data_IF_457866676610
#
_entry.id   IF_457866676610
#
_cell.length_a   1.000
_cell.length_b   1.000
_cell.length_c   1.000
_cell.angle_alpha   90.00
_cell.angle_beta   90.00
_cell.angle_gamma   90.00
#
_symmetry.space_group_name_H-M   'P 1'
#
loop_
_entity.id
_entity.type
_entity.pdbx_description
1 polymer ?
#
# COMPACT_ATOMS: atom_id res chain seq x y z
N UNK A 1 -10.16 -19.19 3.31
CA UNK A 1 -9.61 -18.29 2.61
C UNK A 1 -8.04 -18.08 3.49
N UNK A 2 -7.09 -17.80 2.20
CA UNK A 2 -6.03 -17.35 3.00
C UNK A 2 -6.46 -16.15 3.79
N UNK A 3 -6.12 -15.38 5.17
CA UNK A 3 -6.12 -14.68 5.58
C UNK A 3 -4.80 -13.75 5.52
N UNK A 4 -5.15 -12.45 4.89
CA UNK A 4 -4.12 -11.44 4.40
C UNK A 4 -3.00 -11.16 5.66
N UNK A 5 -4.44 -10.72 6.81
CA UNK A 5 -4.15 -10.25 8.13
C UNK A 5 -3.60 -11.08 8.94
N UNK A 6 -3.40 -12.55 9.39
CA UNK A 6 -2.68 -13.24 9.42
C UNK A 6 -1.45 -13.95 8.68
N UNK A 7 -1.39 -13.70 7.52
CA UNK A 7 -0.32 -13.63 6.77
C UNK A 7 0.62 -12.51 6.81
N UNK A 8 0.46 -11.54 6.88
CA UNK A 8 1.34 -10.37 7.30
C UNK A 8 2.02 -10.57 8.62
N UNK A 9 0.62 -10.68 9.93
CA UNK A 9 1.17 -10.74 11.02
C UNK A 9 2.49 -11.89 11.27
N UNK A 10 2.03 -12.80 11.35
CA UNK A 10 2.73 -13.95 11.39
C UNK A 10 4.32 -14.17 10.49
N UNK A 11 3.73 -13.93 9.12
CA UNK A 11 4.76 -14.42 8.39
C UNK A 11 5.95 -13.04 7.72
N UNK A 12 4.80 -11.81 7.13
CA UNK A 12 5.80 -10.72 7.12
C UNK A 12 6.60 -9.20 8.11
N UNK A 13 5.61 -9.38 8.57
CA UNK A 13 5.69 -8.27 9.76
C UNK A 13 7.62 -8.03 10.32
N UNK A 14 7.76 -9.43 10.84
CA UNK A 14 9.14 -9.47 10.98
C UNK A 14 10.10 -9.09 10.31
N UNK A 15 10.07 -9.00 8.87
CA UNK A 15 11.00 -9.02 8.19
C UNK A 15 10.22 -7.72 7.40
N UNK A 16 9.17 -7.13 7.43
CA UNK A 16 8.87 -6.05 6.48
C UNK A 16 9.82 -4.82 5.83
N UNK A 17 10.32 -4.04 7.01
CA UNK A 17 11.44 -3.03 6.74
C UNK A 17 12.69 -3.57 6.19
N UNK A 18 12.73 -5.08 5.92
CA UNK A 18 14.34 -5.39 5.81
C UNK A 18 13.76 -5.64 4.44
N UNK A 19 12.56 -6.30 3.88
CA UNK A 19 11.95 -6.37 2.94
C UNK A 19 12.36 -5.57 1.77
N UNK A 20 11.89 -4.43 2.28
CA UNK A 20 12.39 -2.95 1.26
C UNK A 20 13.33 -2.06 1.67
N UNK A 21 14.73 -2.80 2.38
CA UNK A 21 15.75 -1.99 1.86
C UNK A 21 15.98 -1.51 2.78
N UNK A 22 15.27 -1.52 4.14
CA UNK A 22 15.50 -0.96 5.45
C UNK A 22 14.47 0.46 5.25
N UNK A 23 13.80 0.85 6.45
CA UNK A 23 13.18 1.36 6.59
C UNK A 23 13.45 3.06 6.17
N UNK A 24 15.05 3.49 6.57
CA UNK A 24 15.07 4.90 5.93
C UNK A 24 15.58 5.35 4.35
N UNK A 25 15.55 4.08 3.53
CA UNK A 25 15.81 4.56 2.54
C UNK A 25 14.54 4.36 1.92
N UNK A 26 12.91 3.74 2.59
CA UNK A 26 11.56 3.52 1.94
C UNK A 26 11.18 5.32 2.09
N UNK A 27 11.42 5.16 3.45
CA UNK A 27 11.05 6.71 4.01
C UNK A 27 11.38 8.06 3.23
N UNK A 28 12.78 7.85 2.37
CA UNK A 28 13.54 8.93 1.88
C UNK A 28 12.56 8.92 0.42
N UNK A 29 12.81 7.46 -0.38
CA UNK A 29 11.89 7.18 -1.42
C UNK A 29 10.55 8.40 -1.39
N UNK A 30 9.72 7.86 -0.53
CA UNK A 30 8.73 8.67 -0.12
C UNK A 30 8.51 10.45 0.47
N UNK A 31 9.37 10.85 0.73
CA UNK A 31 9.54 11.85 1.40
C UNK A 31 9.84 12.82 -0.43
N UNK A 32 10.70 11.96 -0.95
CA UNK A 32 11.34 12.17 -2.37
C UNK A 32 10.22 12.26 -3.01
N UNK A 33 9.22 11.22 -3.15
CA UNK A 33 7.86 11.32 -4.04
C UNK A 33 6.81 12.44 -3.96
N UNK A 34 6.29 12.63 -2.66
CA UNK A 34 5.73 13.58 -2.05
C UNK A 34 5.95 14.85 -2.86
N UNK A 35 7.48 15.82 -2.23
CA UNK A 35 7.95 16.55 -2.60
C UNK A 35 7.34 16.78 -4.07
N UNK A 36 8.49 15.61 -4.92
CA UNK A 36 8.16 16.08 -6.40
C UNK A 36 6.71 16.18 -7.29
N UNK A 37 5.48 16.00 -6.42
CA UNK A 37 4.46 15.78 -6.45
C UNK A 37 3.71 17.21 -6.04
N UNK A 38 4.46 17.80 -5.04
CA UNK A 38 3.87 19.04 -4.78
C UNK A 38 2.65 18.36 -3.85
N UNK A 39 2.91 17.64 -2.92
CA UNK A 39 1.71 16.76 -1.67
C UNK A 39 2.48 17.67 -1.19
N UNK A 40 1.79 18.59 -0.38
CA UNK A 40 2.11 19.63 0.88
C UNK A 40 0.68 19.63 1.62
N UNK A 41 0.39 19.92 2.89
CA UNK A 41 -1.34 20.59 3.40
C UNK A 41 -1.00 22.28 2.54
N UNK A 42 -1.99 22.23 2.31
CA UNK A 42 -2.83 23.88 1.57
C UNK A 42 -4.03 24.38 2.07
N UNK A 43 -4.83 23.31 2.70
CA UNK A 43 -6.14 23.30 3.02
C UNK A 43 -6.29 22.89 4.36
N UNK A 44 -7.11 21.58 4.59
CA UNK A 44 -7.26 21.53 5.99
C UNK A 44 -5.92 20.65 6.93
N UNK A 45 -4.88 20.23 5.93
CA UNK A 45 -3.71 19.55 6.29
C UNK A 45 -4.42 18.30 6.84
N UNK A 46 -5.26 17.70 6.17
CA UNK A 46 -5.41 16.24 7.36
C UNK A 46 -5.72 15.09 5.86
N UNK A 47 -4.62 14.32 6.34
CA UNK A 47 -4.41 12.97 5.12
C UNK A 47 -4.70 12.10 6.00
N UNK A 48 -5.47 10.66 5.41
CA UNK A 48 -5.42 9.27 5.39
C UNK A 48 -4.32 8.62 4.87
N UNK A 49 -4.19 7.60 5.20
CA UNK A 49 -3.30 6.66 4.26
C UNK A 49 -3.85 5.09 4.58
N UNK A 50 -4.38 4.89 3.78
CA UNK A 50 -5.35 3.36 3.39
C UNK A 50 -4.11 2.43 3.44
N UNK A 51 -4.04 1.02 4.14
CA UNK A 51 -3.10 0.34 4.36
C UNK A 51 -1.64 0.81 4.73
N UNK A 52 -1.84 1.61 5.96
CA UNK A 52 -0.25 2.41 6.51
C UNK A 52 0.76 1.22 6.43
N UNK A 53 0.62 0.32 6.89
CA UNK A 53 1.65 -0.54 7.22
C UNK A 53 2.46 -0.39 8.51
N UNK A 54 3.32 -0.28 8.39
CA UNK A 54 4.81 0.35 9.24
C UNK A 54 4.77 1.90 9.36
N UNK A 55 4.46 2.81 8.54
CA UNK A 55 4.36 4.15 8.08
C UNK A 55 5.07 4.34 6.86
N UNK A 56 5.60 3.85 6.07
CA UNK A 56 6.10 4.16 4.95
C UNK A 56 5.71 5.76 4.54
N UNK A 57 4.54 6.00 4.53
CA UNK A 57 3.65 6.89 3.65
C UNK A 57 3.62 8.04 4.47
N UNK A 58 2.42 7.18 6.14
CA UNK A 58 2.33 8.22 7.12
C UNK A 58 3.10 8.96 7.55
N UNK A 59 4.69 8.40 7.29
CA UNK A 59 5.63 9.18 8.46
C UNK A 59 6.22 10.69 7.85
N UNK A 60 6.58 10.63 6.28
CA UNK A 60 6.97 11.47 5.62
C UNK A 60 5.68 12.56 5.06
N UNK A 61 4.30 12.14 5.10
CA UNK A 61 3.45 12.72 5.16
C UNK A 61 3.11 14.32 6.39
N UNK A 62 3.26 12.92 7.55
CA UNK A 62 3.24 13.94 8.98
C UNK A 62 4.39 14.83 8.99
N UNK A 63 5.89 14.49 8.62
CA UNK A 63 6.92 15.47 8.59
C UNK A 63 6.63 16.45 7.34
N UNK A 64 6.41 16.36 6.09
CA UNK A 64 5.33 17.46 5.13
C UNK A 64 4.23 18.13 5.85
N UNK A 65 4.05 17.83 7.01
CA UNK A 65 2.90 19.01 7.72
C UNK A 65 1.61 18.42 8.27
N UNK A 66 1.30 17.25 7.59
CA UNK A 66 -0.19 16.88 7.65
C UNK A 66 -0.32 16.33 9.06
N UNK A 67 -1.68 16.40 8.86
CA UNK A 67 -2.28 15.69 10.47
C UNK A 67 -2.65 14.26 9.86
N UNK A 68 -1.64 13.09 10.02
CA UNK A 68 -2.23 11.84 9.17
C UNK A 68 -2.84 10.86 10.01
N UNK A 69 -3.92 10.53 9.44
CA UNK A 69 -4.94 9.28 9.91
C UNK A 69 -4.81 7.70 9.10
N UNK A 70 -3.84 7.22 9.79
CA UNK A 70 -3.11 5.90 9.13
C UNK A 70 -4.27 4.38 9.71
N UNK A 71 -4.51 3.85 8.52
CA UNK A 71 -5.29 2.75 8.65
C UNK A 71 -4.61 1.42 8.49
N UNK A 72 -4.82 0.34 9.35
CA UNK A 72 -4.04 -0.91 8.65
C UNK A 72 -4.80 -2.02 9.19
N UNK A 73 -4.92 -3.18 8.70
CA UNK A 73 -5.80 -4.27 9.09
C UNK A 73 -4.50 -5.41 10.13
N UNK A 74 -3.08 -4.65 10.17
CA UNK A 74 -1.88 -5.51 10.87
C UNK A 74 -2.01 -4.45 11.48
N UNK A 75 -2.22 -5.12 13.42
CA UNK A 75 -1.71 -4.31 14.34
C UNK A 75 -0.17 -4.77 14.90
N UNK A 76 0.35 -5.76 14.12
CA UNK A 76 1.81 -5.55 14.17
C UNK A 76 2.57 -4.61 13.73
N UNK A 77 2.27 -4.26 12.23
CA UNK A 77 2.55 -3.05 11.24
C UNK A 77 2.48 -1.58 12.14
N UNK A 78 1.50 -1.89 12.45
CA UNK A 78 0.66 -0.59 12.99
C UNK A 78 1.30 -0.19 14.64
N UNK A 79 1.96 -0.98 15.28
CA UNK A 79 2.58 -0.96 16.36
C UNK A 79 4.30 -0.47 16.22
N UNK A 80 5.15 -1.41 14.92
CA UNK A 80 6.22 -0.34 14.43
C UNK A 80 5.44 1.30 13.80
N UNK A 81 5.02 1.27 13.37
CA UNK A 81 4.41 2.76 12.87
C UNK A 81 4.88 3.66 14.19
N UNK A 82 3.59 3.30 15.22
CA UNK A 82 3.86 3.88 16.33
C UNK A 82 4.75 4.04 16.71
N UNK A 83 5.69 3.14 17.16
CA UNK A 83 7.39 3.18 17.77
C UNK A 83 8.22 4.27 16.67
N UNK A 84 7.82 4.17 15.69
CA UNK A 84 8.66 5.36 14.71
C UNK A 84 8.52 6.48 14.48
N UNK A 85 7.19 6.91 14.13
CA UNK A 85 6.34 8.07 14.51
C UNK A 85 6.78 8.77 15.43
N UNK A 86 7.00 8.27 16.73
CA UNK A 86 7.63 9.20 17.85
C UNK A 86 5.98 10.35 18.25
N UNK A 87 6.70 11.74 18.54
CA UNK A 87 5.97 12.89 18.40
C UNK A 87 5.24 13.09 17.02
N UNK A 88 5.42 12.83 16.32
CA UNK A 88 4.83 13.14 15.07
C UNK A 88 2.97 12.79 14.81
N UNK A 89 2.48 13.81 14.71
CA UNK A 89 0.69 14.29 14.45
C UNK A 89 -0.01 12.83 13.60
N UNK A 90 0.36 11.41 13.89
CA UNK A 90 0.06 10.29 13.50
C UNK A 90 -1.06 9.54 14.49
N UNK A 91 -2.18 9.79 13.80
CA UNK A 91 -3.54 8.37 14.62
C UNK A 91 -3.32 6.96 13.91
N UNK A 92 -3.52 5.92 14.90
CA UNK A 92 -3.32 4.66 13.83
C UNK A 92 -4.49 3.86 14.31
N UNK A 93 -5.10 3.32 13.13
CA UNK A 93 -6.67 2.81 13.43
C UNK A 93 -6.03 1.52 12.95
N UNK A 94 -6.24 0.46 13.93
CA UNK A 94 -6.62 -0.93 13.38
C UNK A 94 -7.81 -0.95 12.38
N UNK A 95 -8.35 -1.03 11.54
CA UNK A 95 -9.75 -1.37 10.77
C UNK A 95 -9.35 -1.50 9.39
N UNK A 96 -9.90 -2.30 9.16
CA UNK A 96 -10.06 -2.75 7.73
C UNK A 96 -10.33 -1.65 6.41
N UNK A 97 -9.15 -1.18 5.49
CA UNK A 97 -9.88 -0.08 4.07
C UNK A 97 -10.75 0.40 4.00
N UNK A 98 -11.61 -0.85 3.77
CA UNK A 98 -13.19 -0.03 3.37
C UNK A 98 -14.11 0.46 4.32
N UNK A 99 -13.40 0.25 5.27
CA UNK A 99 -14.63 1.27 6.49
C UNK A 99 -13.83 2.57 6.89
N UNK A 100 -13.07 2.79 6.36
CA UNK A 100 -12.64 4.24 6.63
C UNK A 100 -13.34 5.69 6.37
N UNK A 101 -14.43 5.47 6.28
CA UNK A 101 -15.26 6.62 6.36
C UNK A 101 -15.76 6.74 7.73
N UNK A 102 -15.96 5.84 8.45
CA UNK A 102 -15.80 5.65 9.90
C UNK A 102 -15.10 6.42 10.54
N UNK A 103 -13.76 6.08 9.78
CA UNK A 103 -12.81 6.99 10.34
C UNK A 103 -12.65 8.62 10.41
N UNK A 104 -13.18 8.88 9.31
CA UNK A 104 -12.80 9.91 8.53
C UNK A 104 -13.32 11.47 9.12
N UNK A 105 -12.40 12.74 9.15
CA UNK A 105 -12.76 13.67 9.70
C UNK A 105 -13.48 14.32 8.63
N UNK A 106 -14.46 15.31 8.73
CA UNK A 106 -15.85 15.63 7.57
C UNK A 106 -14.49 16.60 6.77
N UNK A 107 -13.27 16.74 6.45
CA UNK A 107 -12.62 17.24 5.56
C UNK A 107 -10.98 16.69 5.25
N UNK A 108 -11.13 16.10 4.43
CA UNK A 108 -10.29 15.42 4.16
C UNK A 108 -9.23 15.58 3.20
N UNK A 109 -8.26 16.26 2.62
CA UNK A 109 -7.13 16.99 1.98
C UNK A 109 -6.38 16.15 0.97
N UNK A 110 -5.75 15.40 1.60
CA UNK A 110 -5.48 14.02 1.01
C UNK A 110 -5.65 12.62 1.16
N UNK A 111 -5.71 11.30 0.53
CA UNK A 111 -5.94 10.12 0.69
C UNK A 111 -4.93 9.45 -0.27
N UNK A 112 -4.12 8.91 -0.02
CA UNK A 112 -2.93 7.72 0.14
C UNK A 112 -3.13 6.49 -0.14
N UNK A 113 -3.33 5.48 -1.20
CA UNK A 113 -3.74 4.19 -1.30
C UNK A 113 -2.13 3.36 -1.89
N UNK A 114 -1.03 3.47 -1.15
CA UNK A 114 0.20 3.09 -1.77
C UNK A 114 0.53 2.00 -1.99
N UNK A 115 1.68 1.62 -2.03
CA UNK A 115 2.20 0.04 -2.46
C UNK A 115 1.50 -0.84 -3.05
N UNK A 116 0.70 -2.04 -2.52
CA UNK A 116 -0.05 -3.04 -3.36
C UNK A 116 -0.92 -2.83 -2.58
N UNK A 117 -1.22 -2.04 -1.84
CA UNK A 117 -2.37 -2.38 -0.48
C UNK A 117 -3.78 -2.52 -1.13
N UNK A 118 -3.93 -1.74 -2.70
CA UNK A 118 -5.86 -1.68 -3.62
C UNK A 118 -5.48 -3.13 -3.82
N UNK A 119 -4.88 -3.72 -4.18
CA UNK A 119 -4.81 -5.12 -5.10
C UNK A 119 -4.93 -6.24 -3.63
N UNK A 120 -5.34 -5.87 -2.55
CA UNK A 120 -5.74 -7.05 -1.74
C UNK A 120 -7.21 -7.13 -0.95
N UNK A 121 -7.94 -5.57 -2.02
CA UNK A 121 -9.55 -6.02 -1.90
C UNK A 121 -9.84 -6.92 -2.94
N UNK A 122 -11.00 -8.28 -2.85
CA UNK A 122 -11.50 -9.10 -3.11
C UNK A 122 -12.00 -8.65 -4.92
N UNK A 123 -12.68 -7.91 -4.67
CA UNK A 123 -13.35 -7.80 -6.61
C UNK A 123 -13.25 -6.10 -7.19
N UNK A 124 -13.25 -6.14 -8.38
CA UNK A 124 -13.41 -4.50 -8.70
C UNK A 124 -14.30 -3.84 -8.57
N UNK A 125 -15.64 -4.54 -7.72
CA UNK A 125 -16.88 -3.69 -7.71
C UNK A 125 -16.11 -3.13 -5.93
N UNK A 126 -15.68 -3.65 -5.22
CA UNK A 126 -14.95 -3.28 -3.50
C UNK A 126 -14.30 -2.05 -4.31
N UNK A 127 -13.33 -2.49 -5.28
CA UNK A 127 -12.19 -0.97 -5.98
C UNK A 127 -12.62 0.18 -6.13
N UNK A 128 -14.13 -0.03 -6.86
CA UNK A 128 -14.97 0.58 -7.26
C UNK A 128 -15.90 1.78 -6.51
N UNK A 129 -16.42 0.90 -5.58
CA UNK A 129 -16.79 1.67 -3.97
C UNK A 129 -15.98 2.19 -3.22
N UNK A 130 -14.64 1.44 -2.92
CA UNK A 130 -13.39 2.42 -2.17
C UNK A 130 -13.40 3.82 -2.96
N UNK A 131 -13.37 3.81 -4.14
CA UNK A 131 -13.14 5.01 -4.98
C UNK A 131 -14.01 6.07 -4.76
N UNK A 132 -15.25 5.44 -4.92
CA UNK A 132 -16.92 6.21 -5.00
C UNK A 132 -16.88 7.29 -3.60
N UNK A 133 -16.21 5.99 -2.40
CA UNK A 133 -16.24 6.75 -1.11
C UNK A 133 -14.69 7.53 -0.64
N UNK A 134 -13.69 7.12 -1.37
CA UNK A 134 -12.65 8.25 -1.46
C UNK A 134 -12.94 9.91 -2.16
N UNK A 135 -13.90 9.88 -3.21
CA UNK A 135 -14.26 10.72 -3.86
C UNK A 135 -15.16 11.71 -2.88
N UNK A 136 -15.44 10.75 -1.84
CA UNK A 136 -17.24 11.88 -1.26
C UNK A 136 -16.47 12.33 0.37
N UNK A 137 -14.92 11.68 0.70
CA UNK A 137 -14.04 12.07 1.58
C UNK A 137 -13.46 13.23 1.42
N UNK A 138 -12.77 13.11 0.55
CA UNK A 138 -11.79 14.43 0.05
C UNK A 138 -13.22 15.38 -0.30
N UNK A 139 -12.65 17.19 0.39
CA UNK A 139 -12.37 18.23 0.31
C UNK A 139 -12.47 19.03 -1.50
N UNK A 140 -13.03 19.97 -1.64
CA UNK A 140 -12.88 20.47 -2.76
C UNK A 140 -11.41 20.53 -3.42
N UNK A 141 -10.88 20.62 -4.14
CA UNK A 141 -9.35 20.06 -4.58
C UNK A 141 -8.82 18.97 -3.89
N UNK A 142 -9.38 18.51 -3.11
CA UNK A 142 -8.60 17.37 -2.51
C UNK A 142 -7.88 16.07 -3.48
N UNK A 143 -6.66 15.10 -2.82
CA UNK A 143 -5.83 14.78 -4.16
C UNK A 143 -6.31 13.21 -3.63
N UNK A 144 -6.29 12.22 -4.40
CA UNK A 144 -6.04 10.60 -4.14
C UNK A 144 -4.88 10.61 -5.04
N UNK A 145 -3.81 10.03 -3.85
CA UNK A 145 -2.55 9.12 -4.58
C UNK A 145 -3.16 7.40 -4.35
N UNK A 146 -2.66 6.63 -5.74
CA UNK A 146 -2.45 5.16 -5.74
C UNK A 146 -1.36 4.71 -6.18
N UNK A 147 -1.01 4.00 -5.85
CA UNK A 147 0.24 3.23 -6.20
C UNK A 147 0.14 1.49 -6.01
N UNK A 148 0.13 0.47 -7.16
CA UNK A 148 -0.16 -0.49 -6.97
C UNK A 148 0.57 -1.24 -7.94
N UNK A 149 1.09 -2.69 -8.08
CA UNK A 149 1.50 -3.51 -9.09
C UNK A 149 0.87 -3.99 -10.14
N UNK A 150 0.99 -3.98 -11.60
CA UNK A 150 0.14 -4.38 -12.74
C UNK A 150 0.64 -5.81 -12.83
N UNK A 151 -1.33 -5.77 -12.13
CA UNK A 151 -0.88 -8.27 -12.45
C UNK A 151 -1.72 -8.71 -13.33
N UNK A 152 -1.95 -7.41 -14.26
CA UNK A 152 -2.81 -8.23 -15.25
C UNK A 152 -1.71 -8.64 -16.21
N UNK A 153 -0.54 -8.42 -16.63
CA UNK A 153 0.57 -9.54 -17.22
C UNK A 153 0.71 -10.63 -16.45
N UNK A 154 1.07 -11.81 -17.66
CA UNK A 154 0.89 -13.07 -16.40
C UNK A 154 2.70 -13.06 -16.82
N UNK A 155 3.47 -13.59 -15.76
CA UNK A 155 4.96 -14.22 -16.29
C UNK A 155 4.55 -15.43 -16.45
N UNK A 156 5.69 -16.16 -16.98
CA UNK A 156 5.57 -17.80 -17.64
C UNK A 156 6.50 -18.22 -16.97
N UNK A 157 6.47 -19.80 -16.92
CA UNK A 157 7.48 -20.63 -16.52
C UNK A 157 8.54 -20.35 -15.03
N UNK A 158 9.61 -20.37 -15.60
CA UNK A 158 10.04 -19.62 -14.18
C UNK A 158 10.59 -18.56 -13.72
N UNK A 159 10.02 -17.65 -14.76
CA UNK A 159 9.81 -16.10 -14.44
C UNK A 159 9.02 -15.61 -13.23
N UNK A 160 7.96 -16.77 -12.93
CA UNK A 160 7.08 -16.50 -11.86
C UNK A 160 7.82 -16.95 -10.52
N UNK A 161 8.85 -16.99 -10.36
CA UNK A 161 9.98 -17.29 -9.25
C UNK A 161 10.55 -15.82 -9.19
N UNK A 162 10.38 -15.34 -8.66
CA UNK A 162 10.60 -13.54 -8.23
C UNK A 162 11.62 -13.71 -6.98
N UNK A 163 12.94 -13.35 -7.16
CA UNK A 163 13.81 -13.18 -6.17
C UNK A 163 13.48 -12.06 -5.53
N UNK A 164 13.28 -11.62 -4.11
CA UNK A 164 12.85 -10.57 -3.62
C UNK A 164 13.82 -9.50 -2.64
N UNK A 165 14.85 -10.27 -2.42
CA UNK A 165 15.65 -9.94 -1.16
C UNK A 165 16.80 -11.25 -0.57
N UNK A 166 17.84 -10.78 -0.61
CA UNK A 166 19.01 -12.12 -0.29
C UNK A 166 19.62 -11.10 0.75
N UNK A 167 20.40 -11.71 1.75
CA UNK A 167 21.49 -11.97 2.21
C UNK A 167 22.16 -12.83 3.14
N UNK A 168 23.37 -13.11 3.93
CA UNK A 168 23.94 -14.27 4.04
C UNK A 168 23.26 -15.34 4.77
N UNK A 169 21.99 -14.62 5.67
CA UNK A 169 21.17 -15.37 7.22
C UNK A 169 19.46 -15.27 6.44
N UNK A 170 19.47 -14.55 5.40
CA UNK A 170 17.93 -14.49 5.29
C UNK A 170 17.72 -14.38 3.62
N UNK A 171 17.22 -14.86 2.86
CA UNK A 171 16.62 -14.72 2.10
C UNK A 171 15.14 -15.12 1.55
N UNK A 172 14.50 -14.31 0.86
CA UNK A 172 13.35 -13.87 0.21
C UNK A 172 12.79 -13.87 -1.12
N UNK A 173 11.61 -15.14 -1.25
CA UNK A 173 11.33 -15.85 -2.52
C UNK A 173 10.01 -14.96 -2.93
N UNK A 174 9.69 -15.26 -3.91
CA UNK A 174 7.73 -15.16 -4.22
C UNK A 174 8.09 -16.00 -5.82
N UNK A 175 6.81 -16.81 -5.24
CA UNK A 175 6.11 -17.66 -6.58
C UNK A 175 4.70 -17.13 -6.89
N UNK A 176 4.42 -16.51 -8.16
CA UNK A 176 3.26 -16.24 -8.61
C UNK A 176 2.55 -17.23 -9.32
N UNK A 177 1.05 -17.83 -8.22
CA UNK A 177 -0.01 -18.54 -9.43
C UNK A 177 -0.52 -17.64 -10.08
N UNK A 178 -1.01 -17.76 -11.25
CA UNK A 178 -2.27 -16.65 -11.65
C UNK A 178 -3.39 -17.57 -12.08
N UNK A 179 -4.68 -16.87 -11.35
CA UNK A 179 -6.06 -17.26 -11.31
C UNK A 179 -6.88 -16.44 -12.17
N UNK A 180 -7.78 -16.39 -12.73
CA UNK A 180 -8.64 -15.90 -13.99
C UNK A 180 -8.58 -13.92 -13.34
N UNK A 181 -8.90 -14.11 -11.75
CA UNK A 181 -9.36 -12.37 -11.43
C UNK A 181 -8.14 -12.15 -10.53
N UNK A 182 -7.36 -13.06 -9.92
CA UNK A 182 -6.28 -12.89 -9.00
C UNK A 182 -5.10 -13.43 -9.22
N UNK A 183 -3.90 -12.88 -8.52
CA UNK A 183 -2.65 -13.85 -8.28
C UNK A 183 -2.66 -14.11 -6.97
N UNK A 184 -2.37 -15.72 -6.75
CA UNK A 184 -1.72 -15.87 -5.25
C UNK A 184 -0.20 -15.65 -5.22
N UNK A 185 0.04 -15.27 -4.20
CA UNK A 185 1.56 -14.59 -4.32
C UNK A 185 1.62 -15.62 -2.74
N UNK A 186 2.87 -16.74 -3.54
CA UNK A 186 3.50 -17.51 -2.22
C UNK A 186 4.74 -17.07 -1.91
N UNK A 187 5.04 -16.64 -0.60
CA UNK A 187 6.45 -15.90 -0.29
C UNK A 187 6.98 -17.08 0.63
N UNK A 188 8.01 -17.18 0.41
CA UNK A 188 9.31 -17.95 0.81
C UNK A 188 10.11 -17.47 1.43
N UNK A 189 10.42 -17.30 2.79
CA UNK A 189 11.29 -16.94 3.49
C UNK A 189 12.46 -18.07 4.11
N UNK A 190 13.32 -18.00 3.85
CA UNK A 190 14.60 -18.85 4.39
C UNK A 190 15.38 -17.77 5.51
N UNK A 191 15.09 -18.54 6.26
CA UNK A 191 16.05 -17.83 7.37
C UNK A 191 17.08 -18.55 8.03
N UNK A 192 18.46 -18.37 8.52
CA UNK A 192 19.96 -19.06 9.08
C UNK A 192 19.90 -18.80 10.16
N UNK A 193 19.62 -20.11 11.25
CA UNK A 193 19.86 -19.99 12.70
C UNK A 193 20.65 -21.03 13.04
N UNK A 194 21.44 -20.97 13.75
CA UNK A 194 22.46 -21.61 14.05
C UNK A 194 22.96 -22.72 13.11
N UNK A 195 23.76 -22.26 12.14
CA UNK A 195 24.20 -22.76 11.06
C UNK A 195 22.77 -23.86 10.12
N UNK A 196 21.66 -23.46 10.73
CA UNK A 196 20.96 -24.31 9.80
C UNK A 196 19.68 -23.36 9.01
N UNK A 197 19.12 -23.82 7.50
CA UNK A 197 18.47 -22.86 6.93
C UNK A 197 16.82 -23.89 7.59
N UNK A 198 15.68 -22.66 8.18
CA UNK A 198 14.63 -23.34 8.54
C UNK A 198 13.77 -22.00 7.23
N UNK A 199 13.02 -22.71 6.79
CA UNK A 199 12.04 -22.48 5.54
C UNK A 199 10.39 -21.96 6.20
N UNK A 200 9.95 -20.81 6.20
CA UNK A 200 8.47 -20.41 6.60
C UNK A 200 8.30 -19.89 4.84
N UNK A 201 7.10 -20.01 5.01
CA UNK A 201 6.14 -19.71 4.10
C UNK A 201 4.88 -19.48 4.45
N UNK A 202 3.80 -18.88 3.29
CA UNK A 202 2.38 -18.49 3.46
C UNK A 202 2.05 -18.63 1.80
N UNK A 203 0.71 -17.72 1.67
CA UNK A 203 -0.06 -17.32 0.29
C UNK A 203 -0.73 -16.61 0.54
N UNK A 204 -1.26 -15.45 0.18
CA UNK A 204 -2.05 -14.59 0.22
C UNK A 204 -2.88 -14.53 -1.68
N UNK A 205 -3.85 -13.70 -1.72
CA UNK A 205 -4.10 -13.52 -3.03
C UNK A 205 -4.21 -11.98 -3.37
N UNK A 206 -4.04 -11.65 -4.46
CA UNK A 206 -4.32 -10.10 -5.13
C UNK A 206 -4.92 -10.08 -6.38
N UNK A 207 -5.55 -8.80 -6.27
CA UNK A 207 -6.44 -8.87 -7.33
C UNK A 207 -5.66 -8.29 -8.47
N UNK A 208 -5.98 -9.02 -9.74
CA UNK A 208 -5.62 -8.49 -10.90
C UNK A 208 -6.56 -6.74 -11.01
N UNK A 209 -5.82 -5.85 -11.04
CA UNK A 209 -6.34 -4.64 -11.23
C UNK A 209 -5.37 -4.05 -12.59
N UNK A 210 -6.45 -3.92 -14.09
CA UNK A 210 -5.96 -3.27 -15.47
C UNK A 210 -6.11 -1.58 -14.27
N UNK A 211 -4.92 -1.02 -15.53
CA UNK A 211 -4.30 0.60 -15.24
C UNK A 211 -5.42 0.94 -15.23
N UNK A 212 -5.91 1.31 -16.84
CA UNK A 212 -6.81 2.10 -17.74
C UNK A 212 -7.91 1.55 -16.60
N UNK A 213 -8.54 0.08 -16.77
CA UNK A 213 -10.00 0.28 -16.06
C UNK A 213 -9.64 1.60 -14.82
N UNK A 214 -8.43 1.32 -14.20
CA UNK A 214 -8.60 2.05 -12.87
C UNK A 214 -8.58 3.61 -13.13
N UNK A 215 -8.14 4.10 -14.22
CA UNK A 215 -7.99 5.62 -14.26
C UNK A 215 -9.27 5.96 -14.96
N UNK A 216 -9.74 4.78 -15.97
CA UNK A 216 -11.18 5.19 -16.58
C UNK A 216 -12.29 5.22 -15.40
N UNK A 217 -11.99 4.60 -14.17
CA UNK A 217 -13.03 4.49 -13.33
C UNK A 217 -13.00 5.64 -12.62
N UNK A 218 -11.67 6.01 -12.02
CA UNK A 218 -11.57 7.48 -11.33
C UNK A 218 -12.30 8.17 -12.15
N UNK A 219 -12.31 8.82 -13.51
CA UNK A 219 -12.84 9.64 -14.54
C UNK A 219 -14.10 9.60 -14.27
N UNK A 220 -15.35 8.39 -14.93
CA UNK A 220 -16.41 8.28 -14.85
C UNK A 220 -16.66 8.56 -13.47
N UNK A 221 -16.32 8.75 -12.34
CA UNK A 221 -16.52 8.91 -10.44
C UNK A 221 -16.32 10.22 -10.56
N UNK A 222 -15.84 10.86 -11.47
CA UNK A 222 -15.66 12.54 -11.09
C UNK A 222 -14.27 13.11 -11.09
N UNK A 223 -13.36 12.11 -10.87
CA UNK A 223 -11.81 12.49 -10.80
C UNK A 223 -11.47 13.08 -11.68
N UNK A 224 -10.61 14.61 -11.80
CA UNK A 224 -9.82 14.63 -12.72
C UNK A 224 -8.12 14.03 -12.45
N UNK A 225 -7.75 13.61 -13.49
CA UNK A 225 -6.70 12.37 -13.02
C UNK A 225 -5.50 13.40 -13.62
N UNK A 226 -4.83 13.72 -12.79
CA UNK A 226 -3.84 14.57 -13.30
C UNK A 226 -2.33 14.18 -13.44
N UNK A 227 -1.50 12.83 -12.81
CA UNK A 227 -1.10 12.21 -13.20
C UNK A 227 -1.42 10.67 -13.24
N UNK A 228 -0.73 9.78 -14.72
CA UNK A 228 -0.81 8.19 -14.62
C UNK A 228 0.12 7.74 -15.40
N UNK A 229 0.94 6.70 -14.85
CA UNK A 229 2.35 6.21 -15.16
C UNK A 229 2.51 5.42 -14.61
N UNK A 230 3.23 4.56 -15.35
CA UNK A 230 3.52 2.93 -15.03
C UNK A 230 5.05 2.68 -15.63
N UNK A 231 5.86 2.09 -14.15
CA UNK A 231 6.90 2.44 -14.21
C UNK A 231 7.56 0.79 -13.99
N UNK A 232 8.25 0.11 -14.36
CA UNK A 232 8.26 -1.52 -13.91
C UNK A 232 7.43 -2.12 -13.52
N UNK A 233 6.11 -2.01 -13.76
CA UNK A 233 5.22 -2.62 -13.68
C UNK A 233 4.11 -1.95 -12.32
N UNK A 234 4.94 -0.65 -11.85
CA UNK A 234 4.15 0.05 -10.38
C UNK A 234 3.13 0.98 -11.21
N UNK A 235 2.12 1.27 -11.24
CA UNK A 235 1.06 2.16 -11.26
C UNK A 235 1.60 3.24 -10.68
N UNK A 236 1.31 4.42 -11.10
CA UNK A 236 1.09 5.69 -10.20
C UNK A 236 -0.36 6.34 -10.77
N UNK A 237 -1.23 6.42 -10.16
CA UNK A 237 -2.19 7.51 -10.54
C UNK A 237 -2.60 8.56 -9.06
N UNK A 238 -2.26 9.76 -9.53
CA UNK A 238 -2.65 11.25 -8.87
C UNK A 238 -3.84 11.77 -9.28
N UNK A 239 -4.63 12.01 -8.64
CA UNK A 239 -6.66 12.55 -9.17
C UNK A 239 -7.11 12.94 -7.87
N UNK A 240 -6.94 14.48 -8.61
CA UNK A 240 -7.91 14.99 -7.65
C UNK A 240 -9.46 15.17 -7.65
N UNK A 241 -10.02 15.37 -6.83
CA UNK A 241 -11.66 15.67 -6.74
C UNK A 241 -11.76 17.30 -7.36
N UNK A 242 -12.68 17.63 -8.74
CA UNK A 242 -13.16 18.69 -8.86
C UNK A 242 -13.93 19.53 -8.16
#
# INVERSE_FOLDING_TARGET
MADVKAHYDNLLAPYYSWIFGGSEQKLRENRNFFSNHGIQPVLSGVAMDLGAGCGFQSIPLAEAGFKVIAIDISHVLLADLKKSARELPIETIEDNLKNFLVHYPEITELIVCMGDTLTHLETLDEVQILFKNVYRALGGNGRLVLTFRDLTFELKGLDRFIPVRSESNLIFTCFLEYEKEHVKVHDVIYEKTKDQWQMKKGFYRKLRIAPDWTRECLLKIGFRVEEFDIQNGMVTIIASRG
#
